data_IF_761995026092
#
_entry.id   IF_761995026092
#
_cell.length_a   1.000
_cell.length_b   1.000
_cell.length_c   1.000
_cell.angle_alpha   90.00
_cell.angle_beta   90.00
_cell.angle_gamma   90.00
#
_symmetry.space_group_name_H-M   'P 1'
#
loop_
_entity.id
_entity.type
_entity.pdbx_description
1 polymer ?
#
# COMPACT_ATOMS: atom_id res chain seq x y z
N UNK A 1 52.77 24.03 -6.26
CA UNK A 1 52.50 23.56 -7.34
C UNK A 1 50.52 22.44 -6.54
N UNK A 2 51.21 21.89 -5.69
CA UNK A 2 50.14 21.30 -4.97
C UNK A 2 48.01 22.09 -4.79
N UNK A 3 48.04 23.11 -4.52
CA UNK A 3 46.95 23.96 -3.94
C UNK A 3 46.49 24.31 -5.04
N UNK A 4 46.96 24.75 -6.38
CA UNK A 4 46.50 25.00 -7.98
C UNK A 4 45.84 24.22 -8.30
N UNK A 5 46.46 22.65 -8.20
CA UNK A 5 45.46 21.89 -8.76
C UNK A 5 44.64 21.30 -8.21
N UNK A 6 44.30 21.57 -6.61
CA UNK A 6 43.16 20.96 -5.97
C UNK A 6 41.89 21.76 -6.20
N UNK A 7 42.52 23.29 -6.83
CA UNK A 7 41.22 24.65 -7.14
C UNK A 7 41.05 24.54 -8.23
N UNK A 8 42.13 23.84 -9.55
CA UNK A 8 41.34 23.60 -10.53
C UNK A 8 40.51 22.48 -10.77
N UNK A 9 40.85 21.69 -9.66
CA UNK A 9 39.96 20.20 -9.55
C UNK A 9 38.59 20.93 -9.12
N UNK A 10 38.53 21.46 -7.86
CA UNK A 10 36.98 22.03 -7.28
C UNK A 10 36.55 22.71 -8.30
N UNK A 11 37.35 23.80 -8.77
CA UNK A 11 36.08 24.72 -10.21
C UNK A 11 35.85 23.89 -11.29
N UNK A 12 36.57 22.54 -12.00
CA UNK A 12 36.22 21.72 -12.71
C UNK A 12 35.08 20.91 -12.42
N UNK A 13 34.62 20.68 -10.84
CA UNK A 13 33.74 19.92 -10.35
C UNK A 13 32.38 20.48 -9.82
N UNK A 14 32.21 22.07 -9.79
CA UNK A 14 31.30 22.89 -9.55
C UNK A 14 31.32 23.10 -11.27
N UNK A 15 31.49 23.24 -12.66
CA UNK A 15 31.26 23.64 -13.62
C UNK A 15 30.73 22.29 -14.42
N UNK A 16 30.50 21.04 -13.75
CA UNK A 16 29.42 20.02 -14.20
C UNK A 16 28.04 19.67 -13.65
N UNK A 17 28.02 20.79 -12.76
CA UNK A 17 26.90 20.74 -12.15
C UNK A 17 25.54 22.02 -12.95
N UNK A 18 26.50 23.02 -13.24
CA UNK A 18 25.73 24.02 -14.59
C UNK A 18 25.33 23.48 -15.64
N UNK A 19 25.41 22.52 -16.21
CA UNK A 19 24.99 21.93 -17.14
C UNK A 19 23.18 21.48 -17.00
N UNK A 20 22.97 22.42 -16.76
CA UNK A 20 21.25 22.76 -16.40
C UNK A 20 20.55 21.55 -17.29
N UNK A 21 20.02 20.88 -17.41
CA UNK A 21 19.31 20.05 -18.00
C UNK A 21 18.65 20.71 -18.63
N UNK A 22 17.86 21.38 -19.90
CA UNK A 22 17.38 22.37 -20.46
C UNK A 22 16.47 21.12 -20.83
N UNK A 23 15.39 21.03 -19.92
CA UNK A 23 13.72 20.01 -20.10
C UNK A 23 12.97 21.24 -21.44
N UNK A 24 13.45 20.69 -22.55
CA UNK A 24 12.41 21.11 -22.82
C UNK A 24 10.94 21.20 -23.05
N UNK A 25 10.23 21.87 -22.17
CA UNK A 25 8.64 21.98 -22.02
C UNK A 25 8.58 21.98 -23.52
N UNK A 26 7.35 20.86 -23.64
CA UNK A 26 6.80 20.33 -25.13
C UNK A 26 6.22 21.89 -25.85
N UNK A 27 6.11 21.86 -26.81
CA UNK A 27 5.84 23.11 -27.85
C UNK A 27 4.77 23.61 -27.96
N UNK A 28 3.85 22.42 -27.52
CA UNK A 28 2.16 22.30 -28.06
C UNK A 28 1.32 22.65 -27.26
N UNK A 29 1.85 22.67 -25.91
CA UNK A 29 1.22 22.79 -24.29
C UNK A 29 0.90 23.86 -24.04
N UNK A 30 1.20 25.40 -25.11
CA UNK A 30 0.51 26.49 -24.31
C UNK A 30 -0.52 27.35 -24.21
N UNK A 31 -1.35 26.22 -23.97
CA UNK A 31 -2.93 27.01 -24.39
C UNK A 31 -3.74 25.79 -23.86
N UNK A 32 -3.01 25.07 -22.77
CA UNK A 32 -3.59 23.71 -22.48
C UNK A 32 -3.81 23.91 -20.69
N UNK A 33 -4.92 23.94 -20.46
CA UNK A 33 -5.28 24.07 -19.14
C UNK A 33 -4.67 23.42 -17.73
N UNK A 34 -4.01 22.65 -18.01
CA UNK A 34 -3.25 21.30 -17.25
C UNK A 34 -1.45 21.69 -17.97
N UNK A 35 -1.07 23.06 -18.74
CA UNK A 35 -0.11 23.01 -18.90
C UNK A 35 1.12 22.71 -17.47
N UNK A 36 0.68 23.91 -16.56
CA UNK A 36 2.01 23.56 -15.47
C UNK A 36 1.87 21.93 -14.53
N UNK A 37 0.85 21.21 -14.80
CA UNK A 37 0.61 20.09 -14.18
C UNK A 37 1.93 18.80 -15.41
N UNK A 38 1.26 19.03 -16.32
CA UNK A 38 1.99 18.59 -17.77
C UNK A 38 3.60 18.80 -17.55
N UNK A 39 4.32 19.99 -17.38
CA UNK A 39 5.25 20.31 -17.15
C UNK A 39 5.85 20.05 -15.87
N UNK A 40 5.38 19.56 -14.99
CA UNK A 40 5.62 19.05 -13.83
C UNK A 40 6.04 17.73 -13.48
N UNK A 41 4.77 16.79 -14.12
CA UNK A 41 5.03 15.61 -14.56
C UNK A 41 6.61 15.21 -15.53
N UNK A 42 6.68 16.19 -16.55
CA UNK A 42 7.79 16.11 -17.09
C UNK A 42 8.75 16.09 -16.65
N UNK A 43 9.02 17.24 -16.38
CA UNK A 43 10.33 17.65 -15.38
C UNK A 43 10.30 16.50 -13.78
N UNK A 44 10.13 15.82 -13.69
CA UNK A 44 9.86 14.14 -12.30
C UNK A 44 10.19 13.01 -13.92
N UNK A 45 10.21 13.29 -14.92
CA UNK A 45 10.11 12.37 -15.95
C UNK A 45 9.13 11.23 -16.09
N UNK A 46 7.80 11.52 -15.02
CA UNK A 46 6.66 10.56 -15.35
C UNK A 46 6.30 10.38 -16.84
N UNK A 47 5.97 11.64 -17.53
CA UNK A 47 5.53 11.34 -18.82
C UNK A 47 6.43 12.38 -19.65
N UNK A 48 6.59 11.30 -21.15
CA UNK A 48 7.27 12.09 -22.31
C UNK A 48 6.52 12.51 -23.61
N UNK A 49 7.02 13.43 -24.01
CA UNK A 49 6.45 13.18 -25.32
C UNK A 49 6.48 13.05 -26.53
N UNK A 50 5.90 12.78 -27.37
CA UNK A 50 6.22 12.66 -28.91
C UNK A 50 7.53 12.79 -29.39
N UNK A 51 7.53 12.44 -31.12
CA UNK A 51 8.77 13.18 -31.44
C UNK A 51 8.45 14.32 -31.72
N UNK A 52 9.78 14.92 -32.16
CA UNK A 52 9.65 16.89 -32.50
C UNK A 52 8.83 17.76 -30.74
N UNK A 53 9.65 17.31 -29.83
CA UNK A 53 9.10 17.91 -28.49
C UNK A 53 7.42 18.35 -28.27
N UNK A 54 6.61 17.31 -28.89
CA UNK A 54 5.15 17.76 -28.77
C UNK A 54 4.67 16.44 -27.53
N UNK A 55 3.32 17.43 -26.98
CA UNK A 55 3.16 15.91 -25.83
C UNK A 55 1.65 15.89 -26.48
N UNK A 56 1.01 16.36 -27.01
CA UNK A 56 -0.27 15.55 -28.31
C UNK A 56 -1.14 16.35 -27.14
N UNK A 57 -1.57 16.97 -26.31
CA UNK A 57 -2.64 17.27 -25.42
C UNK A 57 -3.93 16.11 -25.53
N UNK A 58 -4.23 16.80 -27.34
CA UNK A 58 -5.51 16.44 -27.69
C UNK A 58 -5.56 14.84 -28.20
N UNK A 59 -4.58 14.38 -28.05
CA UNK A 59 -4.46 12.93 -28.20
C UNK A 59 -5.06 11.61 -27.17
N UNK A 60 -5.67 10.75 -27.80
CA UNK A 60 -6.13 9.95 -27.06
C UNK A 60 -5.10 8.92 -26.36
N UNK A 61 -5.43 8.49 -25.05
CA UNK A 61 -4.48 8.06 -24.33
C UNK A 61 -4.53 6.48 -24.42
N UNK A 62 -3.88 5.60 -25.13
CA UNK A 62 -3.62 4.48 -24.88
C UNK A 62 -3.65 3.44 -23.50
N UNK A 63 -4.12 2.01 -23.53
CA UNK A 63 -3.97 1.33 -22.21
C UNK A 63 -2.11 1.43 -21.83
N UNK A 64 -1.12 0.98 -22.89
CA UNK A 64 0.26 1.21 -23.13
C UNK A 64 0.62 2.36 -22.19
N UNK A 65 0.01 3.55 -22.44
CA UNK A 65 0.39 4.75 -22.35
C UNK A 65 -0.23 5.21 -21.08
N UNK A 66 -0.78 4.68 -20.24
CA UNK A 66 -1.95 5.30 -19.21
C UNK A 66 -1.60 4.34 -18.21
N UNK A 67 -1.30 2.47 -18.23
CA UNK A 67 -0.85 1.69 -17.84
C UNK A 67 0.55 2.44 -16.98
N UNK A 68 1.76 2.31 -18.16
CA UNK A 68 3.09 2.62 -17.74
C UNK A 68 3.13 4.24 -17.27
N UNK A 69 2.56 5.15 -17.01
CA UNK A 69 2.42 6.37 -16.46
C UNK A 69 1.88 6.34 -15.39
N UNK A 70 0.93 5.47 -14.81
CA UNK A 70 0.21 5.25 -13.62
C UNK A 70 1.07 4.35 -12.40
N UNK A 71 1.89 3.15 -13.02
CA UNK A 71 2.66 2.47 -12.71
C UNK A 71 4.44 2.95 -12.36
N UNK A 72 4.29 3.62 -13.15
CA UNK A 72 5.85 4.60 -12.90
C UNK A 72 5.09 6.03 -12.11
N UNK A 73 3.92 6.38 -12.44
CA UNK A 73 4.29 7.54 -11.33
C UNK A 73 3.77 7.26 -9.63
N UNK A 74 3.21 6.47 -9.32
CA UNK A 74 2.97 6.17 -7.75
C UNK A 74 4.12 4.87 -7.23
N UNK A 75 5.26 4.88 -8.17
CA UNK A 75 6.45 3.50 -7.91
C UNK A 75 6.05 2.53 -7.67
N UNK A 76 5.25 2.21 -8.02
CA UNK A 76 4.36 0.56 -7.97
C UNK A 76 5.43 -0.48 -8.50
N UNK A 77 6.39 -1.33 -7.46
CA UNK A 77 6.88 -2.35 -8.04
C UNK A 77 6.35 -3.64 -7.09
N UNK A 78 7.07 -4.76 -7.95
CA UNK A 78 6.77 -6.41 -7.26
C UNK A 78 8.28 -6.63 -6.77
N UNK A 79 8.83 -5.59 -6.10
CA UNK A 79 10.10 -6.23 -5.63
C UNK A 79 10.00 -7.66 -4.14
N UNK A 80 9.04 -6.88 -3.56
CA UNK A 80 8.43 -7.80 -2.35
C UNK A 80 8.18 -9.36 -3.17
N UNK A 81 7.78 -9.69 -4.28
CA UNK A 81 7.00 -10.72 -4.34
C UNK A 81 8.47 -11.74 -5.06
N UNK A 82 8.01 -13.45 -4.32
CA UNK A 82 9.14 -14.16 -5.23
C UNK A 82 8.61 -15.11 -5.90
N UNK A 83 8.89 -15.03 -6.96
CA UNK A 83 8.66 -15.67 -8.07
C UNK A 83 8.78 -16.85 -8.11
N UNK A 84 8.46 -18.62 -8.78
CA UNK A 84 9.41 -19.76 -9.01
C UNK A 84 9.56 -19.57 -9.99
N UNK A 85 8.87 -18.72 -10.92
CA UNK A 85 9.19 -18.50 -12.64
C UNK A 85 8.63 -17.00 -12.68
N UNK A 86 9.37 -16.23 -13.62
CA UNK A 86 9.15 -15.04 -13.77
C UNK A 86 7.92 -14.81 -14.63
N UNK A 87 7.05 -14.01 -14.38
CA UNK A 87 5.52 -13.54 -15.01
C UNK A 87 5.87 -13.58 -16.50
N UNK A 88 5.27 -13.68 -17.09
CA UNK A 88 4.67 -13.47 -18.73
C UNK A 88 3.60 -12.23 -18.61
N UNK A 89 3.37 -11.22 -18.91
CA UNK A 89 2.40 -10.22 -19.72
C UNK A 89 1.30 -11.15 -20.09
N UNK A 90 1.65 -11.91 -21.04
CA UNK A 90 0.40 -13.08 -21.32
C UNK A 90 0.11 -14.20 -20.45
N UNK A 91 0.51 -14.13 -19.41
CA UNK A 91 -0.27 -15.28 -18.27
C UNK A 91 -1.31 -14.38 -17.72
N UNK A 92 -1.29 -12.78 -18.11
CA UNK A 92 -2.60 -12.30 -17.36
C UNK A 92 -3.17 -11.70 -18.60
N UNK A 93 -2.36 -11.73 -19.59
CA UNK A 93 -3.32 -10.64 -20.99
C UNK A 93 -3.04 -11.51 -22.04
N UNK A 94 -3.72 -12.08 -22.57
CA UNK A 94 -3.68 -12.84 -23.94
C UNK A 94 -3.47 -11.84 -25.14
N UNK A 95 -3.74 -10.49 -25.01
CA UNK A 95 -4.12 -9.68 -26.23
C UNK A 95 -2.54 -8.89 -26.11
N UNK A 96 -1.53 -9.43 -25.04
CA UNK A 96 -0.30 -8.38 -25.18
C UNK A 96 0.81 -9.00 -25.69
N UNK A 97 1.83 -8.33 -25.26
CA UNK A 97 3.16 -9.19 -26.30
C UNK A 97 4.58 -9.22 -25.10
N UNK A 98 4.88 -9.78 -24.73
CA UNK A 98 5.70 -10.10 -23.79
C UNK A 98 7.17 -9.46 -23.69
N UNK A 99 7.68 -9.02 -24.80
CA UNK A 99 8.87 -8.23 -25.33
C UNK A 99 8.30 -6.58 -25.51
N UNK A 100 7.56 -6.68 -25.37
CA UNK A 100 7.00 -4.70 -25.19
C UNK A 100 7.58 -3.85 -24.40
N UNK A 101 8.05 -3.12 -24.96
CA UNK A 101 8.24 -1.79 -23.63
C UNK A 101 6.85 -1.35 -22.77
N UNK A 102 6.21 -1.71 -22.74
CA UNK A 102 4.95 -1.95 -21.91
C UNK A 102 4.63 -2.80 -20.85
N UNK A 103 5.40 -4.28 -21.07
CA UNK A 103 4.96 -5.44 -20.25
C UNK A 103 5.34 -5.77 -19.06
N UNK A 104 6.43 -4.94 -18.76
CA UNK A 104 6.57 -5.11 -17.10
C UNK A 104 5.45 -4.23 -16.01
N UNK A 105 5.29 -2.98 -17.04
CA UNK A 105 3.76 -2.19 -16.20
C UNK A 105 2.77 -2.58 -16.31
N UNK A 106 2.20 -3.55 -17.42
CA UNK A 106 1.34 -4.27 -17.04
C UNK A 106 1.02 -6.13 -15.67
N UNK A 107 2.19 -6.63 -15.69
CA UNK A 107 3.10 -7.09 -14.83
C UNK A 107 2.54 -6.71 -13.56
N UNK A 108 3.46 -5.52 -13.04
CA UNK A 108 3.68 -4.97 -11.84
C UNK A 108 2.02 -4.34 -11.57
N UNK A 109 1.29 -3.52 -12.82
CA UNK A 109 -0.14 -3.21 -12.33
C UNK A 109 -1.17 -4.43 -12.03
N UNK A 110 -1.27 -5.40 -12.67
CA UNK A 110 -2.27 -6.85 -12.16
C UNK A 110 -1.34 -7.32 -11.51
N UNK A 111 -0.24 -7.42 -10.40
CA UNK A 111 0.24 -7.84 -9.33
C UNK A 111 -0.24 -6.57 -7.84
N UNK A 112 -0.31 -5.23 -8.39
CA UNK A 112 -0.52 -4.36 -7.65
C UNK A 112 -2.16 -4.18 -7.46
N UNK A 113 -2.86 -5.28 -8.23
CA UNK A 113 -4.45 -5.02 -8.53
C UNK A 113 -5.17 -3.73 -8.97
N UNK A 114 -4.72 -3.27 -9.99
CA UNK A 114 -4.96 -1.90 -10.80
C UNK A 114 -6.29 -2.83 -11.78
N UNK A 115 -6.42 -3.86 -12.02
CA UNK A 115 -7.88 -4.68 -12.25
C UNK A 115 -7.94 -4.00 -13.86
N UNK A 116 -7.09 -4.13 -14.36
CA UNK A 116 -6.86 -3.83 -15.88
C UNK A 116 -7.58 -5.12 -16.68
N UNK A 117 -8.05 -4.34 -17.80
CA UNK A 117 -9.18 -5.94 -18.72
C UNK A 117 -8.38 -6.77 -19.22
N UNK A 118 -8.83 -8.14 -19.12
CA UNK A 118 -8.03 -9.53 -19.42
C UNK A 118 -7.37 -9.72 -20.72
N UNK A 119 -8.97 -8.96 -21.41
CA UNK A 119 -9.16 -9.05 -23.21
C UNK A 119 -8.23 -7.36 -23.80
N UNK A 120 -7.81 -6.81 -22.72
CA UNK A 120 -7.52 -4.94 -23.24
C UNK A 120 -5.83 -5.63 -24.28
N UNK A 121 -6.22 -4.51 -25.33
CA UNK A 121 -4.67 -4.64 -26.14
C UNK A 121 -4.41 -3.59 -26.13
N UNK A 122 -2.77 -3.69 -25.95
CA UNK A 122 -2.10 -2.06 -26.07
C UNK A 122 -2.20 -0.90 -26.48
N UNK A 123 -2.37 -0.57 -27.61
CA UNK A 123 -3.45 0.14 -28.54
C UNK A 123 -4.85 0.89 -28.14
N UNK A 124 -5.62 0.17 -27.53
CA UNK A 124 -7.25 0.30 -27.36
C UNK A 124 -7.10 2.02 -26.75
N UNK A 125 -7.78 2.76 -27.19
CA UNK A 125 -7.64 4.16 -26.45
C UNK A 125 -8.72 4.15 -24.60
N UNK A 126 -8.79 4.54 -23.89
CA UNK A 126 -8.71 4.29 -22.46
C UNK A 126 -9.75 5.56 -22.93
N UNK A 127 -10.83 5.17 -22.04
CA UNK A 127 -12.59 5.56 -21.88
C UNK A 127 -12.13 6.41 -20.75
N UNK A 128 -12.74 7.91 -19.94
CA UNK A 128 -12.53 8.74 -18.86
C UNK A 128 -12.97 7.70 -17.75
N UNK A 129 -14.10 6.59 -17.52
CA UNK A 129 -14.42 5.85 -16.32
C UNK A 129 -12.93 4.56 -16.15
N UNK A 130 -12.47 4.48 -17.03
CA UNK A 130 -11.35 3.26 -17.15
C UNK A 130 -10.14 3.96 -16.96
N UNK A 131 -9.66 4.96 -16.99
CA UNK A 131 -8.48 5.79 -16.66
C UNK A 131 -8.57 6.19 -14.97
N UNK A 132 -10.17 7.03 -14.87
CA UNK A 132 -10.72 7.16 -13.33
C UNK A 132 -10.43 6.30 -12.79
N UNK A 133 -10.72 4.79 -12.63
CA UNK A 133 -10.55 3.85 -12.11
C UNK A 133 -9.17 2.76 -11.70
N UNK A 134 -8.18 3.37 -13.03
CA UNK A 134 -7.31 2.42 -12.48
C UNK A 134 -6.16 3.43 -11.50
N UNK A 135 -5.91 4.87 -11.97
CA UNK A 135 -5.96 5.71 -11.24
C UNK A 135 -6.33 5.53 -9.69
N UNK A 136 -7.62 5.45 -9.20
CA UNK A 136 -7.74 5.33 -8.04
C UNK A 136 -7.27 4.70 -7.20
N UNK A 137 -7.13 3.36 -8.10
CA UNK A 137 -6.57 1.44 -7.33
C UNK A 137 -4.92 2.16 -6.92
N UNK A 138 -4.31 2.99 -7.99
CA UNK A 138 -3.05 3.45 -7.93
C UNK A 138 -2.60 3.96 -6.92
N UNK A 139 -3.77 5.14 -6.50
CA UNK A 139 -3.66 6.10 -5.46
C UNK A 139 -3.87 4.98 -3.96
N UNK A 140 -4.32 4.39 -4.38
CA UNK A 140 -4.92 3.67 -2.79
C UNK A 140 -3.68 2.35 -2.71
N UNK A 141 -2.43 2.24 -3.55
CA UNK A 141 -1.73 1.26 -3.40
C UNK A 141 -0.24 2.14 -2.09
N UNK A 142 -0.57 3.42 -2.30
CA UNK A 142 0.39 4.36 -1.28
C UNK A 142 0.18 4.41 0.18
N UNK A 143 -1.77 4.01 0.44
CA UNK A 143 -1.94 4.06 1.81
C UNK A 143 -3.49 3.62 1.78
N UNK A 144 -4.09 3.68 3.48
CA UNK A 144 -5.21 3.23 3.41
C UNK A 144 -5.86 5.13 3.46
N UNK A 145 -6.26 5.90 2.48
CA UNK A 145 -6.84 7.29 3.16
C UNK A 145 -8.45 7.06 3.23
N UNK A 146 -8.91 8.30 4.47
CA UNK A 146 -10.27 8.84 5.06
C UNK A 146 -10.60 9.47 3.62
N UNK A 147 -11.78 8.94 3.31
CA UNK A 147 -13.17 9.60 2.16
C UNK A 147 -14.31 10.27 2.95
N UNK A 148 -14.13 11.25 2.75
CA UNK A 148 -16.20 11.91 2.78
C UNK A 148 -17.18 11.11 2.53
N UNK A 149 -18.23 10.13 3.32
CA UNK A 149 -19.13 9.46 2.22
C UNK A 149 -20.47 10.29 2.17
N UNK A 150 -20.00 11.49 0.80
CA UNK A 150 -20.52 12.23 0.04
C UNK A 150 -20.92 11.91 -1.28
N UNK A 151 -22.24 11.53 -1.62
CA UNK A 151 -22.47 11.09 -3.08
C UNK A 151 -22.85 12.35 -3.73
N UNK A 152 -21.85 12.45 -4.96
CA UNK A 152 -22.01 13.23 -5.89
C UNK A 152 -22.49 12.95 -6.98
N UNK A 153 -24.11 13.52 -6.88
CA UNK A 153 -24.59 13.63 -8.36
C UNK A 153 -24.22 13.72 -9.75
N UNK A 154 -24.49 12.73 -10.75
CA UNK A 154 -23.84 12.83 -11.89
C UNK A 154 -24.65 12.89 -12.99
N UNK A 155 -24.96 13.46 -13.75
CA UNK A 155 -25.68 13.55 -14.57
C UNK A 155 -26.02 12.20 -15.27
N UNK A 156 -25.13 12.15 -16.50
CA UNK A 156 -24.49 10.75 -17.12
C UNK A 156 -24.33 9.53 -16.25
N UNK A 157 -24.43 9.54 -14.85
CA UNK A 157 -24.54 8.31 -14.17
C UNK A 157 -24.88 6.81 -14.97
N UNK A 158 -26.13 7.04 -15.47
CA UNK A 158 -26.31 5.43 -15.75
C UNK A 158 -25.52 4.80 -16.89
N UNK A 159 -24.91 5.75 -17.81
CA UNK A 159 -23.54 5.09 -18.77
C UNK A 159 -21.93 4.83 -17.99
N UNK A 160 -21.95 5.27 -16.89
CA UNK A 160 -20.86 4.30 -15.74
C UNK A 160 -20.97 2.85 -15.35
N UNK A 161 -19.79 2.57 -16.15
CA UNK A 161 -19.87 0.99 -15.16
C UNK A 161 -19.49 0.97 -13.81
N UNK A 162 -20.89 -0.04 -13.02
CA UNK A 162 -21.23 0.39 -12.03
C UNK A 162 -19.70 -0.37 -11.53
N UNK A 163 -18.95 -1.14 -11.59
CA UNK A 163 -17.58 -1.60 -11.03
C UNK A 163 -17.12 -0.20 -11.19
N UNK A 164 -16.69 0.91 -11.72
CA UNK A 164 -16.03 1.90 -11.49
C UNK A 164 -16.93 3.06 -10.98
N UNK A 165 -18.09 3.03 -10.57
CA UNK A 165 -18.61 4.31 -9.60
C UNK A 165 -17.78 4.69 -8.21
N UNK A 166 -17.15 3.69 -7.75
CA UNK A 166 -17.10 3.80 -6.28
C UNK A 166 -15.55 4.93 -6.58
N UNK A 167 -14.62 4.52 -7.59
CA UNK A 167 -13.63 5.03 -7.57
C UNK A 167 -13.63 6.64 -8.10
N UNK A 168 -15.14 6.64 -8.90
CA UNK A 168 -15.35 7.99 -10.09
C UNK A 168 -15.58 8.82 -9.13
N UNK A 169 -16.37 8.47 -8.08
CA UNK A 169 -17.48 9.12 -6.96
C UNK A 169 -16.01 9.65 -5.57
N UNK A 170 -14.89 8.63 -5.23
CA UNK A 170 -13.58 8.59 -4.60
C UNK A 170 -12.44 10.30 -5.15
N UNK A 171 -12.68 9.80 -6.74
CA UNK A 171 -11.67 10.93 -7.32
C UNK A 171 -12.37 12.19 -7.72
N UNK A 172 -13.94 12.45 -7.59
CA UNK A 172 -14.60 13.70 -7.60
C UNK A 172 -14.51 14.20 -6.26
N UNK A 173 -14.81 13.34 -5.31
CA UNK A 173 -14.77 13.99 -3.98
C UNK A 173 -13.27 14.68 -3.36
N UNK A 174 -12.39 13.76 -3.91
CA UNK A 174 -10.79 14.64 -3.83
C UNK A 174 -10.78 15.63 -4.56
N UNK A 175 -11.26 16.14 -5.82
CA UNK A 175 -11.43 16.86 -6.68
C UNK A 175 -10.00 16.88 -7.65
N UNK A 176 -10.05 15.49 -7.66
CA UNK A 176 -8.96 14.78 -9.03
C UNK A 176 -9.43 14.75 -10.50
N UNK A 177 -10.55 14.41 -10.15
CA UNK A 177 -11.75 14.01 -11.33
C UNK A 177 -12.36 15.93 -11.39
N UNK A 178 -13.44 16.40 -12.56
CA UNK A 178 -14.01 16.76 -12.44
C UNK A 178 -15.38 16.47 -13.50
N UNK A 179 -16.44 16.96 -13.23
CA UNK A 179 -17.31 17.13 -13.34
C UNK A 179 -17.33 18.28 -14.64
N UNK A 180 -18.38 18.65 -15.85
CA UNK A 180 -18.28 19.70 -16.56
C UNK A 180 -19.68 20.58 -16.11
N UNK A 181 -19.36 21.77 -16.45
CA UNK A 181 -20.81 22.97 -16.26
C UNK A 181 -21.86 22.30 -16.05
N UNK A 182 -22.24 21.18 -16.52
CA UNK A 182 -23.76 20.38 -17.00
C UNK A 182 -23.97 19.35 -16.10
N UNK A 183 -22.70 19.20 -14.56
CA UNK A 183 -22.34 17.64 -13.90
C UNK A 183 -22.73 16.24 -14.77
N UNK A 184 -21.89 16.51 -16.09
CA UNK A 184 -21.59 15.68 -16.63
C UNK A 184 -20.42 14.96 -16.46
N UNK A 185 -20.49 13.44 -16.25
CA UNK A 185 -18.87 12.95 -16.20
C UNK A 185 -18.09 12.32 -17.86
N UNK A 186 -18.83 12.19 -18.71
CA UNK A 186 -18.63 11.44 -19.82
C UNK A 186 -17.86 9.88 -19.86
N UNK A 187 -18.67 9.35 -19.09
CA UNK A 187 -17.84 8.34 -18.43
C UNK A 187 -17.35 7.40 -19.60
N UNK A 188 -17.56 7.34 -21.30
CA UNK A 188 -17.88 6.68 -22.28
C UNK A 188 -16.63 7.20 -23.13
N UNK A 189 -16.68 8.75 -22.97
CA UNK A 189 -15.62 9.16 -23.91
C UNK A 189 -14.43 8.95 -23.69
N UNK A 190 -13.71 8.80 -24.69
CA UNK A 190 -12.34 8.47 -24.99
C UNK A 190 -11.11 10.07 -23.79
N UNK A 191 -10.42 9.80 -23.15
CA UNK A 191 -9.75 10.00 -22.37
C UNK A 191 -8.76 10.51 -22.93
N UNK A 192 -8.49 12.31 -22.98
CA UNK A 192 -7.43 12.88 -24.21
C UNK A 192 -6.04 12.94 -22.81
N UNK A 193 -4.82 12.99 -23.35
CA UNK A 193 -3.26 12.86 -23.08
C UNK A 193 -3.44 13.92 -21.74
N UNK A 194 -3.54 15.11 -22.28
CA UNK A 194 -4.15 16.33 -21.04
C UNK A 194 -4.56 16.26 -19.68
N UNK A 195 -6.25 15.84 -20.02
CA UNK A 195 -6.92 15.09 -19.17
C UNK A 195 -6.34 14.10 -17.67
N UNK A 196 -5.77 13.15 -19.03
CA UNK A 196 -5.21 11.84 -18.03
C UNK A 196 -3.71 12.66 -17.02
N UNK A 197 -3.27 13.81 -17.57
CA UNK A 197 -2.08 14.56 -16.82
C UNK A 197 -2.16 14.95 -15.78
N UNK A 198 -3.45 15.97 -16.03
CA UNK A 198 -4.39 16.38 -15.07
C UNK A 198 -4.23 15.73 -14.00
N UNK A 199 -5.28 14.71 -14.08
CA UNK A 199 -5.58 14.02 -12.72
C UNK A 199 -4.34 12.96 -12.42
N UNK A 200 -3.55 12.68 -13.09
CA UNK A 200 -2.33 11.75 -12.70
C UNK A 200 -1.41 12.96 -11.38
N UNK A 201 -1.50 13.96 -12.18
CA UNK A 201 -0.78 15.38 -11.01
C UNK A 201 -1.53 15.34 -9.60
N UNK A 202 -2.72 15.74 -9.91
CA UNK A 202 -3.58 16.10 -8.94
C UNK A 202 -3.62 14.79 -7.73
N UNK A 203 -3.63 13.54 -8.04
CA UNK A 203 -3.37 12.34 -7.56
C UNK A 203 -2.33 12.70 -7.08
N UNK A 204 -1.48 12.46 -7.28
CA UNK A 204 -0.16 12.59 -6.46
C UNK A 204 0.02 13.64 -5.68
N UNK A 205 -0.35 15.00 -5.77
CA UNK A 205 -0.64 15.89 -5.00
C UNK A 205 -1.18 15.17 -3.56
N UNK A 206 -2.63 14.58 -4.01
CA UNK A 206 -3.74 14.02 -2.77
C UNK A 206 -2.81 13.42 -1.83
N UNK A 207 -2.08 12.23 -2.46
CA UNK A 207 -1.18 11.43 -2.13
C UNK A 207 -0.40 11.75 -0.78
N UNK A 208 0.29 12.78 -1.90
CA UNK A 208 1.27 13.72 -0.70
C UNK A 208 0.58 14.77 0.65
N UNK A 209 -0.25 15.13 0.23
CA UNK A 209 -1.06 15.92 1.04
C UNK A 209 -1.73 15.61 2.12
N UNK A 210 -2.65 14.35 1.76
CA UNK A 210 -3.21 13.94 2.60
C UNK A 210 -2.47 12.29 3.67
N UNK A 211 -3.03 12.88 4.71
CA UNK A 211 -2.04 11.79 5.96
C UNK A 211 -3.36 10.09 5.66
N UNK A 212 -2.20 9.34 5.27
CA UNK A 212 -2.83 7.84 6.00
C UNK A 212 -3.26 7.67 6.94
N UNK A 213 -4.73 6.86 7.15
CA UNK A 213 -4.92 6.26 8.31
C UNK A 213 -3.83 5.70 8.73
N UNK A 214 -3.19 5.93 10.34
CA UNK A 214 -2.29 4.81 11.01
C UNK A 214 -3.34 3.17 10.46
N UNK A 215 -2.15 2.14 10.32
CA UNK A 215 -2.43 1.14 10.53
C UNK A 215 -2.58 1.26 12.11
N UNK A 216 -3.50 1.34 12.69
CA UNK A 216 -4.33 0.56 13.89
C UNK A 216 -3.90 -0.51 14.27
N UNK A 217 -2.55 -1.07 14.84
CA UNK A 217 -1.95 -2.26 15.25
C UNK A 217 -3.27 -2.88 15.12
N UNK A 218 -3.31 -4.21 14.50
CA UNK A 218 -4.79 -5.02 15.05
C UNK A 218 -5.31 -5.00 16.29
N UNK A 219 -5.98 -4.60 17.09
CA UNK A 219 -5.91 -4.42 18.21
C UNK A 219 -6.10 -5.53 18.76
N UNK A 220 -5.30 -6.17 19.45
CA UNK A 220 -5.23 -8.11 19.97
C UNK A 220 -6.79 -8.71 19.98
N UNK A 221 -7.19 -8.78 19.63
CA UNK A 221 -8.90 -9.45 19.65
C UNK A 221 -8.75 -9.25 21.33
N UNK A 222 -9.93 -8.77 21.71
CA UNK A 222 -9.97 -8.76 23.26
C UNK A 222 -9.98 -10.50 23.50
N UNK A 223 -8.77 -10.40 24.37
CA UNK A 223 -8.55 -11.92 24.54
C UNK A 223 -10.00 -12.58 25.55
N UNK A 224 -10.88 -12.77 25.02
CA UNK A 224 -12.27 -13.62 25.57
C UNK A 224 -12.04 -14.01 26.92
N UNK A 225 -10.57 -14.99 27.15
CA UNK A 225 -10.52 -15.41 28.44
C UNK A 225 -9.48 -14.71 29.19
N UNK A 226 -9.61 -14.40 30.32
CA UNK A 226 -9.27 -13.57 31.26
C UNK A 226 -8.69 -14.31 32.21
N UNK A 227 -7.87 -13.38 33.22
CA UNK A 227 -7.29 -13.86 34.62
C UNK A 227 -6.16 -15.29 34.63
N UNK A 228 -5.40 -15.19 32.87
CA UNK A 228 -4.43 -16.17 33.34
C UNK A 228 -3.96 -16.58 33.86
N UNK A 229 -3.48 -18.06 34.70
CA UNK A 229 -2.92 -18.11 35.33
C UNK A 229 -1.70 -19.67 34.88
N UNK A 230 -0.37 -19.00 35.23
CA UNK A 230 0.25 -20.24 34.94
C UNK A 230 1.18 -21.08 36.11
N UNK A 231 1.05 -22.16 35.85
CA UNK A 231 1.38 -23.65 37.04
C UNK A 231 2.29 -24.44 36.32
N UNK A 232 3.51 -24.50 37.10
CA UNK A 232 4.40 -25.61 36.70
C UNK A 232 4.54 -26.57 37.51
N UNK A 233 4.40 -27.68 37.73
CA UNK A 233 4.49 -28.90 37.99
C UNK A 233 5.93 -29.79 37.59
N UNK A 234 6.76 -30.25 38.72
CA UNK A 234 7.77 -30.83 38.29
C UNK A 234 7.35 -32.45 37.45
N UNK A 235 7.66 -33.07 36.27
CA UNK A 235 7.04 -34.46 36.14
C UNK A 235 8.10 -35.32 36.46
N UNK A 236 9.63 -35.29 36.12
CA UNK A 236 11.01 -36.00 36.73
C UNK A 236 12.00 -34.67 36.15
N UNK A 237 13.30 -35.18 36.87
CA UNK A 237 14.63 -34.70 36.52
C UNK A 237 14.54 -33.45 35.71
N UNK A 238 14.43 -33.96 34.32
CA UNK A 238 14.62 -33.09 33.09
C UNK A 238 13.09 -32.60 32.11
N UNK A 239 12.42 -32.88 32.61
CA UNK A 239 11.03 -32.13 32.47
C UNK A 239 9.53 -31.48 33.44
N UNK A 240 9.31 -30.64 33.53
CA UNK A 240 8.32 -29.57 33.80
C UNK A 240 7.09 -29.96 33.15
N UNK A 241 5.71 -29.68 33.84
CA UNK A 241 4.59 -29.91 33.27
C UNK A 241 3.58 -28.31 33.47
N UNK A 242 3.73 -28.13 32.45
CA UNK A 242 3.38 -26.13 32.64
C UNK A 242 1.70 -26.50 31.87
N UNK A 243 0.89 -26.01 32.83
CA UNK A 243 -0.68 -25.63 32.98
C UNK A 243 -0.65 -24.40 33.16
N UNK A 244 -1.47 -23.95 31.53
CA UNK A 244 -2.12 -22.24 31.53
C UNK A 244 -3.78 -22.68 32.16
N UNK A 245 -4.06 -21.63 33.28
CA UNK A 245 -5.63 -21.91 33.39
C UNK A 245 -6.04 -20.36 32.72
N UNK A 246 -7.20 -20.51 32.67
CA UNK A 246 -7.70 -18.73 32.34
C UNK A 246 -9.86 -19.08 32.59
N UNK A 247 -10.31 -18.02 32.62
CA UNK A 247 -11.57 -17.86 32.71
C UNK A 247 -11.93 -17.87 31.70
N UNK A 248 -13.27 -18.36 30.57
CA UNK A 248 -13.83 -18.42 29.23
C UNK A 248 -15.62 -17.49 29.77
N UNK A 249 -15.89 -16.92 29.10
CA UNK A 249 -17.64 -16.39 29.38
C UNK A 249 -18.41 -17.53 29.42
N UNK A 250 -18.48 -18.45 28.65
CA UNK A 250 -18.75 -20.09 28.35
C UNK A 250 -18.28 -20.81 27.81
N UNK A 251 -18.37 -22.07 28.48
CA UNK A 251 -17.97 -23.37 28.02
C UNK A 251 -17.36 -23.63 26.07
N UNK A 252 -18.32 -22.66 25.29
CA UNK A 252 -17.71 -22.75 24.35
C UNK A 252 -16.54 -22.55 23.29
N UNK A 253 -15.89 -21.17 24.13
CA UNK A 253 -14.50 -21.80 24.62
C UNK A 253 -13.70 -21.92 24.75
N UNK A 254 -12.45 -22.37 24.05
CA UNK A 254 -10.94 -22.71 24.86
C UNK A 254 -9.87 -22.37 24.28
N UNK A 255 -9.01 -22.75 25.45
CA UNK A 255 -7.13 -22.69 25.37
C UNK A 255 -6.59 -23.51 24.68
N UNK A 256 -5.90 -23.17 24.26
CA UNK A 256 -4.60 -23.41 23.64
C UNK A 256 -2.81 -22.89 23.47
N UNK A 257 -2.20 -23.81 23.70
CA UNK A 257 -0.91 -23.67 23.64
C UNK A 257 -0.46 -23.09 21.79
N UNK A 258 -0.57 -21.97 21.81
CA UNK A 258 -0.22 -21.37 20.37
C UNK A 258 1.21 -21.73 19.60
N UNK A 259 2.15 -21.34 21.00
CA UNK A 259 3.99 -21.16 20.55
C UNK A 259 4.62 -21.22 22.03
N UNK A 260 5.57 -22.45 21.66
CA UNK A 260 6.96 -21.87 22.84
C UNK A 260 8.24 -21.30 22.74
N UNK A 261 8.48 -20.12 22.51
CA UNK A 261 9.92 -19.87 22.10
C UNK A 261 10.73 -19.64 23.60
N UNK A 262 12.23 -20.10 23.55
CA UNK A 262 13.20 -20.60 24.28
C UNK A 262 14.27 -18.93 24.13
N UNK A 263 14.24 -18.55 24.74
CA UNK A 263 15.05 -16.86 24.98
C UNK A 263 15.30 -16.81 26.55
N UNK A 264 16.92 -16.94 26.33
CA UNK A 264 17.61 -16.56 27.94
C UNK A 264 17.22 -17.48 29.10
N UNK A 265 16.98 -18.30 29.09
CA UNK A 265 16.51 -19.15 30.03
C UNK A 265 15.22 -19.48 30.26
N UNK A 266 14.89 -18.50 29.49
CA UNK A 266 13.27 -18.72 29.93
C UNK A 266 12.61 -19.75 28.49
N UNK A 267 11.35 -20.18 28.86
CA UNK A 267 10.19 -20.85 27.80
C UNK A 267 8.83 -20.06 28.13
N UNK A 268 8.88 -18.94 27.33
CA UNK A 268 8.00 -18.14 26.75
C UNK A 268 6.45 -18.89 26.44
N UNK A 269 5.46 -18.70 26.69
CA UNK A 269 4.24 -19.84 26.55
C UNK A 269 3.70 -18.93 25.98
N UNK A 270 2.89 -18.73 24.22
CA UNK A 270 1.98 -17.85 23.94
C UNK A 270 0.89 -18.91 24.22
N UNK A 271 -0.76 -18.42 24.69
CA UNK A 271 -1.68 -19.13 24.56
C UNK A 271 -2.82 -18.17 23.67
N UNK A 272 -3.72 -19.04 23.15
CA UNK A 272 -4.57 -18.44 22.24
C UNK A 272 -6.17 -19.18 22.57
N UNK A 273 -6.65 -18.57 22.39
CA UNK A 273 -8.26 -18.96 22.31
C UNK A 273 -8.93 -19.12 21.33
N UNK A 274 -9.23 -20.71 21.23
CA UNK A 274 -9.99 -21.23 20.57
C UNK A 274 -11.41 -20.91 20.50
N UNK A 275 -11.73 -20.59 19.39
CA UNK A 275 -13.79 -19.91 19.90
C UNK A 275 -14.27 -20.80 19.28
N UNK A 276 -15.84 -20.67 20.16
CA UNK A 276 -16.78 -21.43 19.72
C UNK A 276 -17.50 -21.31 18.63
N UNK A 277 -18.19 -23.13 18.52
CA UNK A 277 -18.93 -23.36 17.09
C UNK A 277 -19.94 -22.35 17.16
N UNK A 278 -19.96 -21.48 16.01
CA UNK A 278 -21.20 -20.71 15.92
C UNK A 278 -22.40 -21.83 15.73
N UNK A 279 -22.51 -22.81 15.26
CA UNK A 279 -23.54 -23.62 15.08
C UNK A 279 -23.92 -24.30 16.36
N UNK A 280 -23.23 -24.18 17.80
CA UNK A 280 -23.51 -24.71 18.58
C UNK A 280 -24.68 -23.50 19.93
N UNK A 281 -25.12 -23.84 20.40
CA UNK A 281 -25.85 -22.86 21.83
C UNK A 281 -25.03 -23.86 22.79
N UNK A 282 -24.77 -22.63 23.93
CA UNK A 282 -23.81 -22.19 24.79
C UNK A 282 -24.48 -21.83 26.15
N UNK A 283 -24.21 -22.83 27.48
CA UNK A 283 -24.92 -22.13 28.73
C UNK A 283 -23.98 -20.83 29.25
N UNK A 284 -24.74 -19.76 29.40
CA UNK A 284 -24.33 -18.51 29.85
C UNK A 284 -23.36 -18.54 31.24
N UNK A 285 -22.54 -19.51 31.42
CA UNK A 285 -21.80 -19.46 33.02
C UNK A 285 -20.05 -19.79 32.45
N UNK A 286 -19.59 -18.69 33.25
CA UNK A 286 -18.34 -18.32 33.12
C UNK A 286 -17.78 -19.41 33.49
N UNK A 287 -16.54 -19.97 32.77
CA UNK A 287 -15.67 -21.49 32.71
C UNK A 287 -14.47 -21.07 32.46
N UNK A 288 -13.94 -21.91 33.71
CA UNK A 288 -12.16 -22.17 33.50
C UNK A 288 -11.76 -23.25 32.24
N UNK A 289 -11.32 -22.78 31.60
CA UNK A 289 -10.42 -23.23 30.58
C UNK A 289 -9.12 -23.52 30.84
N UNK A 290 -8.25 -24.86 30.13
CA UNK A 290 -6.36 -24.89 30.82
C UNK A 290 -6.46 -25.38 29.09
N UNK A 291 -4.67 -25.39 28.87
CA UNK A 291 -4.05 -25.69 28.05
C UNK A 291 -2.83 -26.26 28.70
N UNK A 292 -2.09 -27.41 28.47
CA UNK A 292 -1.08 -27.75 28.78
C UNK A 292 0.24 -28.09 27.92
N UNK A 293 0.97 -28.05 28.26
CA UNK A 293 2.37 -28.31 27.73
C UNK A 293 3.54 -29.00 28.47
N UNK A 294 4.73 -29.25 28.14
CA UNK A 294 5.48 -29.82 28.47
C UNK A 294 7.27 -29.27 28.19
N UNK A 295 8.10 -28.81 28.65
CA UNK A 295 9.47 -28.03 28.88
C UNK A 295 9.91 -28.87 29.77
N UNK A 296 11.34 -28.35 29.08
CA UNK A 296 12.43 -28.91 29.51
C UNK A 296 13.28 -28.30 31.07
N UNK A 297 13.67 -29.01 32.28
CA UNK A 297 13.41 -28.11 33.67
C UNK A 297 14.57 -26.97 33.51
N UNK A 298 15.63 -27.50 32.32
CA UNK A 298 16.35 -26.63 32.26
C UNK A 298 15.88 -24.85 32.07
N UNK A 299 14.79 -24.45 31.46
CA UNK A 299 14.44 -23.37 31.23
C UNK A 299 12.99 -22.92 31.95
N UNK A 300 12.46 -21.82 32.64
CA UNK A 300 11.81 -21.36 33.54
C UNK A 300 10.52 -20.52 32.52
N UNK A 301 9.28 -21.42 32.72
CA UNK A 301 8.12 -20.71 32.36
C UNK A 301 7.56 -20.03 32.66
N UNK A 302 7.14 -19.26 31.42
CA UNK A 302 6.48 -17.78 31.42
C UNK A 302 5.86 -18.01 30.25
N UNK A 303 4.16 -16.93 30.90
CA UNK A 303 3.27 -16.69 29.81
C UNK A 303 4.06 -15.48 28.73
N UNK A 304 3.76 -15.19 27.70
CA UNK A 304 4.07 -13.92 26.62
C UNK A 304 3.35 -12.41 27.34
N UNK A 305 3.95 -11.91 27.47
CA UNK A 305 2.99 -10.42 28.24
C UNK A 305 2.19 -9.97 26.89
N UNK A 306 1.18 -9.38 27.14
CA UNK A 306 0.34 -8.89 26.11
C UNK A 306 1.05 -7.64 25.85
N UNK A 307 2.20 -6.85 26.13
CA UNK A 307 3.05 -5.63 25.95
C UNK A 307 4.06 -5.89 25.33
N UNK A 308 3.49 -5.45 23.65
CA UNK A 308 4.66 -5.29 22.72
C UNK A 308 5.84 -4.21 23.68
N UNK A 309 7.25 -4.91 23.46
CA UNK A 309 8.50 -4.13 24.04
C UNK A 309 8.05 -2.90 22.28
N UNK A 310 7.72 -1.68 22.97
CA UNK A 310 8.16 -0.50 21.88
C UNK A 310 8.75 0.52 23.10
N UNK A 311 10.23 0.33 23.47
CA UNK A 311 11.03 1.24 23.97
C UNK A 311 12.12 1.57 23.83
N UNK A 312 12.77 1.60 22.24
CA UNK A 312 13.89 1.99 22.19
C UNK A 312 14.08 3.40 22.92
N UNK A 313 14.56 3.28 24.12
CA UNK A 313 14.89 4.89 25.08
C UNK A 313 16.50 4.49 25.67
N UNK A 314 16.95 5.23 24.94
CA UNK A 314 18.75 5.74 25.15
C UNK A 314 18.16 7.19 25.25
N UNK A 315 17.63 7.41 26.55
CA UNK A 315 17.44 8.59 27.51
C UNK A 315 18.61 8.48 28.81
N UNK A 316 19.86 8.65 28.37
CA UNK A 316 20.72 9.12 29.38
C UNK A 316 20.63 10.12 30.49
N UNK A 317 20.30 9.86 31.73
CA UNK A 317 20.44 11.10 32.53
C UNK A 317 21.05 11.17 33.55
N UNK A 318 22.03 12.19 33.63
CA UNK A 318 22.37 12.76 35.05
C UNK A 318 23.66 11.73 35.68
N UNK A 319 24.46 12.35 36.59
CA UNK A 319 23.91 13.04 37.50
C UNK A 319 24.52 14.55 37.91
N UNK A 320 23.72 15.63 38.40
CA UNK A 320 24.16 16.83 39.07
C UNK A 320 24.67 16.51 40.71
N UNK A 321 25.52 17.29 41.13
CA UNK A 321 26.55 16.95 42.17
C UNK A 321 26.83 18.64 42.77
N UNK A 322 26.14 19.27 43.80
CA UNK A 322 26.87 19.89 44.54
C UNK A 322 28.02 20.98 44.36
N UNK A 323 27.71 22.48 44.25
CA UNK A 323 27.71 22.83 45.19
C UNK A 323 27.80 24.92 44.72
#
# INVERSE_FOLDING_TARGET
MKIKAVLLLAVSMLLVFTLGQTVFAFNDTSKDPNKSKIESLEKQGIIKGEKGGKFNSNGKLTYAAGISMLVKAFDLNIDNIRFIKEPKVTDYYPNLKDNAWYADAFIIAQLNGLEVPKNVKANDEMTREQFAHHLFKSIMKQGDFAFIELYMTINDEKDVNKDYMDSIQKLLISKIATLDKKNNFYPKQKITRSVAAGWLYDGLEFVKETPTIPEVPAEPAPQPIQGLKLTVTSVDKNINKVTVTGQAPHPGYGLRVASISFVDGQAIIKVETVQPDPDKMYPQVITEVSATTYVDAAYKPVLASTEAHASGDAAVSSPALAS
#
